data_IF_055611353052
#
_entry.id   IF_055611353052
#
_cell.length_a   1.000
_cell.length_b   1.000
_cell.length_c   1.000
_cell.angle_alpha   90.00
_cell.angle_beta   90.00
_cell.angle_gamma   90.00
#
_symmetry.space_group_name_H-M   'P 1'
#
loop_
_entity.id
_entity.type
_entity.pdbx_description
1 polymer ?
#
# COMPACT_ATOMS: atom_id res chain seq x y z
N UNK A 1 21.90 -2.89 -4.86
CA UNK A 1 22.99 -4.09 -4.69
C UNK A 1 23.91 -4.42 -3.85
N UNK A 2 25.00 -3.28 -3.44
CA UNK A 2 25.74 -3.16 -2.49
C UNK A 2 25.18 -3.66 -0.89
N UNK A 3 23.95 -3.11 -0.71
CA UNK A 3 23.91 -3.35 0.84
C UNK A 3 22.68 -4.66 0.66
N UNK A 4 22.46 -5.37 -0.03
CA UNK A 4 21.80 -6.61 -0.19
C UNK A 4 20.32 -6.43 0.08
N UNK A 5 19.56 -5.33 -0.69
CA UNK A 5 18.08 -5.02 -0.28
C UNK A 5 17.68 -5.96 -1.53
N UNK A 6 16.03 -6.82 -0.91
CA UNK A 6 15.49 -7.34 -1.80
C UNK A 6 14.73 -6.64 -2.66
N UNK A 7 14.20 -5.50 -2.73
CA UNK A 7 13.54 -4.51 -3.07
C UNK A 7 13.13 -3.36 -2.85
N UNK A 8 12.71 -2.52 -3.78
CA UNK A 8 12.69 -1.06 -3.15
C UNK A 8 10.86 -0.45 -2.98
N UNK A 9 10.77 0.72 -2.38
CA UNK A 9 9.60 1.08 -2.36
C UNK A 9 9.01 2.21 -2.76
N UNK A 10 8.12 2.81 -3.31
CA UNK A 10 7.98 4.18 -3.73
C UNK A 10 6.53 4.47 -3.14
N UNK A 11 6.41 5.97 -2.79
CA UNK A 11 5.16 6.50 -2.50
C UNK A 11 4.87 7.40 -3.62
N UNK A 12 3.92 6.97 -4.00
CA UNK A 12 2.70 7.77 -5.25
C UNK A 12 1.78 8.80 -4.69
N UNK A 13 1.98 9.70 -4.42
CA UNK A 13 0.05 10.17 -3.87
C UNK A 13 -0.30 11.43 -5.16
N UNK A 14 -1.77 10.93 -5.73
CA UNK A 14 -2.20 11.58 -6.74
C UNK A 14 -2.67 12.29 -6.57
N UNK A 15 -2.55 14.01 -6.67
CA UNK A 15 -3.57 14.78 -6.49
C UNK A 15 -3.61 15.22 -8.36
N UNK A 16 -4.93 15.28 -8.71
CA UNK A 16 -5.09 15.57 -10.46
C UNK A 16 -5.09 16.59 -10.57
N UNK A 17 -5.17 18.14 -9.99
CA UNK A 17 -4.96 19.44 -10.95
C UNK A 17 -3.14 19.49 -10.84
N UNK A 18 -2.30 18.73 -9.17
CA UNK A 18 -1.41 19.59 -9.01
C UNK A 18 -0.26 18.55 -10.25
N UNK A 19 0.24 20.07 -11.04
CA UNK A 19 1.24 19.73 -12.14
C UNK A 19 2.51 18.59 -11.63
N UNK A 20 2.78 18.89 -10.49
CA UNK A 20 4.07 18.24 -10.05
C UNK A 20 3.76 16.66 -9.68
N UNK A 21 2.73 15.75 -10.21
CA UNK A 21 2.21 14.64 -10.49
C UNK A 21 2.87 14.01 -11.55
N UNK A 22 2.91 14.78 -12.27
CA UNK A 22 3.36 14.34 -13.77
C UNK A 22 4.98 13.77 -13.71
N UNK A 23 5.98 14.81 -13.25
CA UNK A 23 7.01 14.64 -12.46
C UNK A 23 7.54 13.67 -11.84
N UNK A 24 6.74 13.54 -10.88
CA UNK A 24 6.96 12.28 -10.15
C UNK A 24 6.55 11.18 -10.10
N UNK A 25 5.16 10.71 -11.08
CA UNK A 25 5.71 9.46 -12.29
C UNK A 25 6.61 9.30 -13.00
N UNK A 26 6.88 10.09 -13.73
CA UNK A 26 8.27 9.92 -14.75
C UNK A 26 9.12 9.34 -13.83
N UNK A 27 9.57 10.36 -12.78
CA UNK A 27 10.82 9.66 -11.71
C UNK A 27 10.23 8.11 -11.52
N UNK A 28 8.91 7.43 -10.92
CA UNK A 28 9.09 6.77 -10.05
C UNK A 28 8.72 5.66 -11.36
N UNK A 29 8.47 5.83 -12.42
CA UNK A 29 8.75 4.81 -13.17
C UNK A 29 10.54 4.30 -13.99
N UNK A 30 10.76 5.73 -14.00
CA UNK A 30 12.77 5.49 -14.08
C UNK A 30 12.80 4.90 -12.74
N UNK A 31 12.67 4.89 -11.75
CA UNK A 31 13.23 4.26 -10.65
C UNK A 31 12.65 2.51 -10.62
N UNK A 32 11.17 2.57 -11.07
CA UNK A 32 11.17 1.17 -11.15
C UNK A 32 11.54 0.10 -12.22
N UNK A 33 11.97 0.91 -13.36
CA UNK A 33 12.92 0.50 -14.40
C UNK A 33 14.48 -0.42 -13.61
N UNK A 34 15.44 1.06 -13.02
CA UNK A 34 16.62 0.08 -12.37
C UNK A 34 16.19 -0.85 -11.16
N UNK A 35 15.02 -1.31 -10.64
CA UNK A 35 14.81 -2.31 -9.85
C UNK A 35 14.88 -3.50 -10.64
N UNK A 36 13.73 -3.50 -11.68
CA UNK A 36 13.76 -4.37 -12.62
C UNK A 36 14.90 -5.22 -13.40
N UNK A 37 15.39 -4.09 -14.15
CA UNK A 37 17.08 -4.17 -14.84
C UNK A 37 17.86 -4.98 -13.65
N UNK A 38 17.76 -5.32 -12.21
CA UNK A 38 18.24 -6.13 -11.21
C UNK A 38 17.51 -6.97 -10.20
N UNK A 39 16.22 -7.28 -11.56
CA UNK A 39 15.33 -8.14 -10.60
C UNK A 39 14.96 -8.38 -9.70
N UNK A 40 14.65 -6.64 -8.91
CA UNK A 40 14.03 -6.32 -7.80
C UNK A 40 12.71 -5.75 -7.62
N UNK A 41 11.78 -6.44 -6.68
CA UNK A 41 10.53 -6.59 -6.71
C UNK A 41 10.19 -4.57 -6.48
N UNK A 42 9.46 -4.05 -6.77
CA UNK A 42 9.03 -2.47 -6.34
C UNK A 42 7.94 -2.50 -5.94
N UNK A 43 7.45 -1.84 -4.81
CA UNK A 43 6.44 -1.99 -3.92
C UNK A 43 5.72 -0.57 -4.38
N UNK A 44 4.47 -0.26 -5.06
CA UNK A 44 4.22 1.28 -5.12
C UNK A 44 2.94 0.97 -4.27
N UNK A 45 3.23 2.30 -3.12
CA UNK A 45 1.98 2.91 -2.02
C UNK A 45 1.08 3.84 -2.91
N UNK A 46 0.20 3.62 -3.94
CA UNK A 46 -0.75 4.43 -4.37
C UNK A 46 -1.44 5.50 -3.77
N UNK A 47 -1.70 6.41 -3.34
CA UNK A 47 -2.83 6.94 -2.49
C UNK A 47 -3.65 8.04 -3.00
N UNK A 48 -4.84 8.50 -2.92
CA UNK A 48 -5.38 9.67 -3.93
C UNK A 48 -5.40 10.93 -2.63
N UNK A 49 -4.94 11.84 -3.59
CA UNK A 49 -4.90 13.15 -2.49
C UNK A 49 -5.96 14.37 -2.83
N UNK A 50 -6.27 14.98 -2.20
CA UNK A 50 -6.66 16.47 -2.83
C UNK A 50 -6.38 17.59 -1.78
N UNK A 51 -6.42 18.56 -2.41
CA UNK A 51 -5.77 20.22 -1.77
C UNK A 51 -7.06 20.56 -0.45
N UNK A 52 -6.88 20.21 0.58
CA UNK A 52 -7.91 21.21 1.73
C UNK A 52 -8.21 22.41 1.23
N UNK A 53 -8.95 23.25 1.52
CA UNK A 53 -9.82 24.19 2.19
C UNK A 53 -8.28 25.14 2.20
N UNK A 54 -7.47 24.72 3.34
CA UNK A 54 -6.10 25.46 4.00
C UNK A 54 -5.16 25.12 2.97
N UNK A 55 -5.38 24.45 2.08
CA UNK A 55 -4.38 24.50 0.62
C UNK A 55 -2.99 23.39 0.93
N UNK A 56 -3.36 22.45 1.69
CA UNK A 56 -2.95 21.49 2.31
C UNK A 56 -3.65 20.09 1.86
N UNK A 57 -2.37 19.55 1.56
CA UNK A 57 -2.68 17.66 0.93
C UNK A 57 -2.95 17.16 2.11
N UNK A 58 -4.42 16.63 1.56
CA UNK A 58 -4.97 15.38 2.29
C UNK A 58 -5.28 14.60 1.82
N UNK A 59 -5.45 12.81 2.33
CA UNK A 59 -5.64 12.04 1.96
C UNK A 59 -7.21 11.87 1.46
N UNK A 60 -7.35 11.49 0.21
CA UNK A 60 -8.99 11.23 0.07
C UNK A 60 -8.96 9.89 -0.04
N UNK A 61 -10.07 9.70 0.84
CA UNK A 61 -10.76 7.96 1.03
C UNK A 61 -11.91 7.53 0.54
N UNK A 62 -12.17 8.01 -0.83
CA UNK A 62 -12.71 7.99 -1.81
C UNK A 62 -12.72 6.15 -2.68
N UNK A 63 -13.55 5.62 -2.22
CA UNK A 63 -13.11 4.66 -3.21
C UNK A 63 -12.94 4.40 -4.84
N UNK A 64 -13.54 5.20 -5.56
CA UNK A 64 -13.77 5.84 -6.30
C UNK A 64 -12.16 5.93 -7.41
N UNK A 65 -12.00 7.13 -6.30
CA UNK A 65 -10.59 7.70 -6.51
C UNK A 65 -9.28 6.66 -6.25
N UNK A 66 -9.31 5.95 -5.74
CA UNK A 66 -8.48 4.97 -5.04
C UNK A 66 -9.13 3.94 -6.38
N UNK A 67 -9.80 2.92 -6.64
CA UNK A 67 -9.75 2.50 -7.76
C UNK A 67 -9.06 2.90 -8.72
N UNK A 68 -9.52 4.26 -9.27
CA UNK A 68 -8.67 4.56 -10.44
C UNK A 68 -7.46 4.73 -10.25
N UNK A 69 -6.77 5.03 -9.07
CA UNK A 69 -5.16 5.50 -8.79
C UNK A 69 -4.20 4.28 -8.94
N UNK A 70 -4.75 2.92 -8.76
CA UNK A 70 -4.71 1.34 -8.55
C UNK A 70 -4.69 1.14 -9.77
N UNK A 71 -5.58 1.38 -10.55
CA UNK A 71 -5.40 1.41 -11.76
C UNK A 71 -4.69 1.83 -12.62
N UNK A 72 -3.86 3.69 -12.58
CA UNK A 72 -2.93 3.52 -12.90
C UNK A 72 -1.97 3.26 -12.13
N UNK A 73 -1.58 3.03 -11.19
CA UNK A 73 -0.23 2.59 -10.68
C UNK A 73 -0.16 0.78 -11.38
N UNK A 74 -0.98 0.51 -11.32
CA UNK A 74 -1.01 -1.16 -12.57
C UNK A 74 -0.52 -1.55 -13.32
N UNK A 75 -0.55 0.10 -14.26
CA UNK A 75 -0.10 0.62 -15.74
C UNK A 75 1.23 1.03 -16.01
N UNK A 76 1.77 0.95 -14.77
CA UNK A 76 3.13 2.05 -14.62
C UNK A 76 4.30 1.37 -15.27
N UNK A 77 4.91 1.76 -16.24
CA UNK A 77 5.97 0.98 -16.08
C UNK A 77 6.16 0.44 -17.77
N UNK A 78 7.43 -0.44 -17.83
CA UNK A 78 7.16 -1.10 -19.70
C UNK A 78 6.38 -2.46 -19.58
N UNK A 79 6.81 -3.09 -17.99
CA UNK A 79 5.82 -4.27 -17.45
C UNK A 79 5.76 -4.28 -15.95
N UNK A 80 4.83 -4.92 -15.55
CA UNK A 80 4.32 -4.87 -14.19
C UNK A 80 4.78 -6.27 -13.19
N UNK A 81 5.77 -7.15 -13.85
CA UNK A 81 6.12 -8.48 -13.64
C UNK A 81 6.71 -8.27 -12.26
N UNK A 82 7.46 -7.24 -11.79
CA UNK A 82 7.93 -7.00 -10.57
C UNK A 82 7.35 -5.81 -9.73
N UNK A 83 5.89 -5.83 -10.10
CA UNK A 83 5.46 -4.55 -9.28
C UNK A 83 3.98 -5.20 -8.17
N UNK A 84 4.62 -5.02 -6.97
CA UNK A 84 3.72 -5.17 -5.91
C UNK A 84 3.05 -4.00 -5.62
N UNK A 85 1.74 -4.00 -5.12
CA UNK A 85 1.16 -2.89 -4.51
C UNK A 85 1.00 -3.00 -3.62
N UNK A 86 1.26 -1.71 -2.15
CA UNK A 86 0.88 -1.88 -0.90
C UNK A 86 -0.28 -0.32 -0.82
N UNK A 87 -1.42 -1.10 -0.27
CA UNK A 87 -2.85 -0.29 -0.39
C UNK A 87 -3.29 -0.29 1.17
N UNK A 88 -4.24 0.49 1.33
CA UNK A 88 -4.75 0.82 2.62
C UNK A 88 -5.82 -0.59 2.79
N UNK A 89 -5.35 -0.40 4.22
CA UNK A 89 -6.47 -1.89 4.60
C UNK A 89 -8.18 -1.62 4.41
N UNK A 90 -8.65 -0.28 4.45
CA UNK A 90 -9.92 0.51 4.20
C UNK A 90 -10.33 -0.01 2.65
N UNK A 91 -9.47 -0.67 2.05
CA UNK A 91 -9.53 -1.14 0.14
C UNK A 91 -10.74 -2.18 0.05
N UNK A 92 -12.04 -1.70 -0.49
CA UNK A 92 -12.71 -2.48 -0.77
C UNK A 92 -12.40 -4.33 -1.49
N UNK A 93 -13.20 -5.45 -1.29
CA UNK A 93 -12.06 -6.68 -1.61
C UNK A 93 -12.74 -6.96 -3.01
N UNK A 94 -13.80 -5.95 -3.38
CA UNK A 94 -14.02 -5.44 -5.00
C UNK A 94 -12.63 -4.80 -6.11
N UNK A 95 -12.46 -3.78 -5.21
CA UNK A 95 -10.70 -2.86 -5.59
C UNK A 95 -9.71 -4.30 -5.73
N UNK A 96 -9.79 -4.62 -4.25
CA UNK A 96 -8.55 -5.62 -3.96
C UNK A 96 -8.63 -6.91 -5.12
N UNK A 97 -9.32 -7.51 -4.84
CA UNK A 97 -9.67 -8.73 -5.96
C UNK A 97 -9.54 -8.93 -7.42
N UNK A 98 -10.29 -7.54 -8.33
CA UNK A 98 -10.93 -6.91 -9.62
C UNK A 98 -10.03 -6.09 -9.95
N UNK A 99 -8.93 -4.84 -9.72
CA UNK A 99 -8.49 -3.71 -9.96
C UNK A 99 -7.17 -4.68 -10.29
N UNK A 100 -6.32 -5.21 -10.27
CA UNK A 100 -5.24 -5.75 -10.48
C UNK A 100 -5.18 -6.78 -10.27
N UNK A 101 -4.26 -8.23 -11.07
CA UNK A 101 -3.77 -9.43 -10.70
C UNK A 101 -2.55 -9.50 -10.11
N UNK A 102 -1.86 -8.26 -9.42
CA UNK A 102 -0.52 -8.04 -8.77
C UNK A 102 -0.87 -8.51 -7.04
N UNK A 103 0.29 -8.70 -7.13
CA UNK A 103 0.08 -9.01 -5.61
C UNK A 103 0.38 -7.74 -4.95
N UNK A 104 -1.11 -7.84 -3.45
CA UNK A 104 -1.13 -6.75 -2.66
C UNK A 104 -0.38 -6.94 -1.29
N UNK A 105 0.32 -6.31 -0.55
CA UNK A 105 0.12 -6.01 1.00
C UNK A 105 -0.27 -4.86 1.49
N UNK A 106 -0.83 -4.89 2.25
CA UNK A 106 -1.59 -4.07 3.17
C UNK A 106 -1.46 -2.94 4.60
N UNK A 107 -1.34 -1.81 4.17
CA UNK A 107 -0.77 -1.19 4.88
C UNK A 107 -1.80 -0.51 6.18
N UNK A 108 -1.18 -0.43 7.72
CA UNK A 108 -1.38 0.23 8.54
C UNK A 108 -2.32 1.30 8.79
N UNK A 109 -2.04 2.16 7.73
CA UNK A 109 -2.60 3.33 8.78
C UNK A 109 -1.89 4.02 9.53
N UNK A 110 -3.20 5.36 10.48
CA UNK A 110 -3.14 5.79 11.32
C UNK A 110 -4.40 5.84 12.12
N UNK A 111 -4.05 4.26 12.96
CA UNK A 111 -5.04 3.72 14.26
C UNK A 111 -5.90 4.76 15.01
N UNK A 112 -5.25 5.66 15.56
CA UNK A 112 -5.21 6.16 16.59
C UNK A 112 -5.27 4.95 17.72
N UNK A 113 -6.63 5.35 18.86
CA UNK A 113 -6.88 4.32 19.41
C UNK A 113 -7.27 3.11 18.88
N UNK A 114 -7.99 3.25 17.93
CA UNK A 114 -8.49 2.04 17.98
C UNK A 114 -8.12 0.68 16.96
N UNK A 115 -7.47 0.07 17.68
CA UNK A 115 -6.18 -1.40 17.09
C UNK A 115 -7.16 -1.86 16.84
N UNK A 116 -8.35 -2.40 17.02
CA UNK A 116 -8.93 -3.71 16.90
C UNK A 116 -9.64 -3.67 15.84
N UNK A 117 -10.13 -1.81 15.24
CA UNK A 117 -10.91 -1.54 13.78
C UNK A 117 -9.66 -2.17 12.56
N UNK A 118 -8.51 -1.62 13.04
CA UNK A 118 -7.15 -1.75 12.08
C UNK A 118 -7.50 -3.67 11.77
N UNK A 119 -7.14 -4.20 12.96
CA UNK A 119 -6.85 -5.57 12.89
C UNK A 119 -7.92 -6.57 12.09
N UNK A 120 -9.55 -5.91 12.61
CA UNK A 120 -10.38 -6.35 11.69
C UNK A 120 -10.72 -6.18 9.80
N UNK A 121 -9.74 -4.68 9.65
CA UNK A 121 -9.35 -4.75 8.26
C UNK A 121 -8.54 -5.42 7.71
N UNK A 122 -8.02 -5.89 8.30
CA UNK A 122 -6.94 -6.78 7.88
C UNK A 122 -7.12 -7.99 7.66
N UNK A 123 -7.56 -8.69 8.84
CA UNK A 123 -8.36 -9.99 8.77
C UNK A 123 -9.25 -9.77 7.44
N UNK A 124 -10.11 -9.11 7.21
CA UNK A 124 -11.13 -9.29 6.10
C UNK A 124 -10.51 -9.08 4.93
N UNK A 125 -9.24 -8.10 4.33
CA UNK A 125 -8.88 -7.90 3.10
C UNK A 125 -7.85 -8.96 3.02
N UNK A 126 -7.24 -9.95 4.08
CA UNK A 126 -6.58 -10.78 3.81
C UNK A 126 -7.09 -12.19 3.29
N UNK A 127 -8.46 -12.33 3.32
CA UNK A 127 -8.92 -12.86 2.51
C UNK A 127 -9.30 -12.49 0.80
N UNK A 128 -8.93 -11.89 0.27
CA UNK A 128 -8.44 -11.79 -0.79
C UNK A 128 -7.13 -12.70 -1.27
N UNK A 129 -7.57 -13.20 -2.60
CA UNK A 129 -6.54 -14.34 -3.17
C UNK A 129 -5.18 -13.48 -3.37
N UNK A 130 -5.42 -11.93 -4.07
CA UNK A 130 -4.16 -11.56 -4.44
C UNK A 130 -3.17 -10.55 -3.51
N UNK A 131 -4.22 -10.50 -2.01
CA UNK A 131 -3.58 -9.72 -1.13
C UNK A 131 -2.47 -10.75 -0.15
N UNK A 132 -1.52 -10.63 0.03
CA UNK A 132 -0.34 -11.41 0.27
C UNK A 132 0.28 -11.31 1.20
N UNK A 133 0.03 -10.45 2.29
CA UNK A 133 0.37 -10.12 3.88
C UNK A 133 0.75 -8.41 3.86
N UNK A 134 0.98 -7.41 4.92
CA UNK A 134 1.02 -6.63 5.58
C UNK A 134 2.73 -5.81 5.26
N UNK A 135 2.57 -4.63 5.16
CA UNK A 135 3.65 -3.94 5.35
C UNK A 135 3.03 -2.44 6.48
N UNK A 136 3.21 -2.67 7.38
CA UNK A 136 2.69 -1.76 8.83
C UNK A 136 3.87 -1.41 9.51
N UNK A 137 3.62 -0.02 9.89
CA UNK A 137 4.56 1.09 11.09
C UNK A 137 3.62 0.89 11.94
N UNK A 138 3.21 2.45 12.01
CA UNK A 138 2.75 3.37 13.20
C UNK A 138 1.86 1.93 14.27
N UNK A 139 0.71 1.24 13.67
CA UNK A 139 -0.23 0.48 14.77
C UNK A 139 0.43 -0.74 15.14
N UNK A 140 1.95 -1.31 14.68
CA UNK A 140 2.32 -2.42 15.55
C UNK A 140 3.84 -1.35 16.36
N UNK A 141 4.60 -0.51 15.96
CA UNK A 141 5.49 0.34 16.76
C UNK A 141 4.75 1.44 17.43
N UNK A 142 4.05 2.11 17.26
CA UNK A 142 2.91 2.50 18.60
C UNK A 142 2.32 2.38 18.59
N UNK A 143 1.80 1.16 19.65
CA UNK A 143 0.21 0.86 19.40
C UNK A 143 -0.25 1.51 21.21
N UNK A 144 -1.40 2.30 20.95
CA UNK A 144 -2.23 2.93 21.80
C UNK A 144 -2.70 1.70 22.57
N UNK A 145 -2.62 2.16 23.96
CA UNK A 145 -2.87 0.85 25.17
C UNK A 145 -2.46 -0.29 25.12
N UNK A 146 -1.68 -0.89 23.99
CA UNK A 146 -1.01 -2.16 23.65
C UNK A 146 0.61 -2.34 23.79
N UNK A 147 1.12 -3.40 24.14
CA UNK A 147 2.42 -3.63 23.99
C UNK A 147 2.50 -3.62 22.08
N UNK A 148 4.24 -3.64 22.32
CA UNK A 148 4.89 -4.09 20.61
C UNK A 148 4.67 -5.12 20.46
N UNK A 149 4.97 -6.24 21.24
CA UNK A 149 4.46 -7.45 21.58
C UNK A 149 3.26 -8.08 21.05
N UNK A 150 2.12 -7.61 21.88
CA UNK A 150 0.90 -7.89 21.69
C UNK A 150 0.22 -7.73 20.09
N UNK A 151 1.00 -6.75 19.69
CA UNK A 151 0.44 -5.92 18.38
C UNK A 151 0.86 -6.84 17.00
N UNK A 152 2.00 -7.30 17.39
CA UNK A 152 3.00 -7.40 16.48
C UNK A 152 2.88 -9.39 16.14
N UNK A 153 2.53 -9.73 17.92
CA UNK A 153 2.16 -11.41 17.56
C UNK A 153 0.21 -11.61 17.11
N UNK A 154 -0.30 -10.57 17.14
CA UNK A 154 -1.67 -10.55 16.45
C UNK A 154 -1.36 -10.66 14.75
N UNK A 155 -0.80 -9.57 14.26
CA UNK A 155 -0.62 -9.55 13.04
C UNK A 155 -0.08 -10.68 12.09
N UNK A 156 1.01 -11.35 13.00
CA UNK A 156 1.82 -12.44 12.75
C UNK A 156 0.55 -13.85 12.53
N UNK A 157 -0.48 -13.70 13.29
CA UNK A 157 -1.42 -15.00 13.10
C UNK A 157 -2.49 -14.48 12.12
N UNK A 158 -2.63 -13.27 11.87
CA UNK A 158 -2.98 -12.77 10.55
C UNK A 158 -2.56 -13.15 9.25
N UNK A 159 -1.01 -12.77 9.17
CA UNK A 159 -0.45 -13.56 8.20
C UNK A 159 -0.09 -14.57 7.91
N UNK A 160 0.09 -15.51 8.67
CA UNK A 160 0.51 -16.86 8.69
C UNK A 160 -0.10 -18.16 9.50
N UNK A 161 -0.74 -17.70 10.31
CA UNK A 161 -2.00 -18.49 10.77
C UNK A 161 -2.43 -20.02 9.80
N UNK A 162 -2.37 -20.68 10.21
CA UNK A 162 -3.05 -21.83 9.68
C UNK A 162 -4.89 -21.33 9.26
N UNK A 163 -4.63 -21.18 8.00
CA UNK A 163 -6.03 -20.70 7.74
C UNK A 163 -7.04 -22.64 7.25
N UNK A 164 -7.64 -22.58 8.24
CA UNK A 164 -8.77 -23.96 8.25
C UNK A 164 -9.42 -23.96 7.56
#
# INVERSE_FOLDING_TARGET
ARLGLDGGKVLLRIEHTDRGVATTLADVVAQMRLLEERGLVCIVEPLPYVVDSAGLPTLDRSTDRLDKIVSIAAGLGANSMLTWLKLPAWTSAVTLGSATTMPILLLGGDPGENLDETLREWEHALQVPNVIGLVAGRPLLFPHGRSVGDMTERAVRLVHGVRT
#
